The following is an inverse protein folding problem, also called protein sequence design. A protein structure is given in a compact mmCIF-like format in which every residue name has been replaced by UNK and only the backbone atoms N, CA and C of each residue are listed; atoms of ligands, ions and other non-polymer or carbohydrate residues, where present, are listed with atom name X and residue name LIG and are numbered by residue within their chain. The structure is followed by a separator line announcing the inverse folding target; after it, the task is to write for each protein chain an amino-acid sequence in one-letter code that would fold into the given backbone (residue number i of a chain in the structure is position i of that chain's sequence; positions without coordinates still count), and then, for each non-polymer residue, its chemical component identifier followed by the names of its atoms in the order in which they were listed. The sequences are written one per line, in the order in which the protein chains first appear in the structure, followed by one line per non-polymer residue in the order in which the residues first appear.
data_IF_620325935625
#
_entry.id   IF_620325935625
#
_cell.length_a   1.000
_cell.length_b   1.000
_cell.length_c   1.000
_cell.angle_alpha   90.00
_cell.angle_beta   90.00
_cell.angle_gamma   90.00
#
_symmetry.space_group_name_H-M   'P 1'
#
loop_
_entity.id
_entity.type
_entity.pdbx_description
1 polymer ?
#
# COMPACT_ATOMS: atom_id res chain seq x y z
N UNK A 1 -17.02 -5.37 -3.67
CA UNK A 1 -15.58 -5.61 -4.31
C UNK A 1 -16.40 -7.22 -4.33
N UNK A 2 -17.37 -7.70 -3.66
CA UNK A 2 -17.44 -9.26 -4.08
C UNK A 2 -17.91 -9.83 -5.17
N UNK A 3 -18.39 -9.34 -5.99
CA UNK A 3 -18.94 -9.81 -7.35
C UNK A 3 -17.11 -9.70 -8.64
N UNK A 4 -16.84 -8.93 -8.57
CA UNK A 4 -16.01 -8.68 -9.44
C UNK A 4 -14.86 -9.58 -9.03
N UNK A 5 -14.42 -10.42 -7.64
CA UNK A 5 -14.07 -11.43 -7.34
C UNK A 5 -14.71 -12.95 -7.86
N UNK A 6 -16.09 -12.53 -8.24
CA UNK A 6 -17.05 -14.18 -8.63
C UNK A 6 -16.53 -14.02 -9.85
N UNK A 7 -16.29 -13.44 -10.56
CA UNK A 7 -16.47 -13.39 -12.41
C UNK A 7 -17.92 -13.17 -13.18
N UNK A 8 -18.60 -12.37 -11.60
CA UNK A 8 -19.86 -12.24 -12.60
C UNK A 8 -20.35 -10.51 -13.21
N UNK A 9 -20.69 -10.43 -14.35
CA UNK A 9 -20.29 -9.46 -15.11
C UNK A 9 -21.04 -8.14 -14.61
N UNK A 10 -20.25 -7.23 -14.41
CA UNK A 10 -21.38 -5.91 -13.85
C UNK A 10 -21.74 -5.53 -15.36
N UNK A 11 -23.60 -4.96 -14.56
CA UNK A 11 -24.33 -4.20 -15.62
C UNK A 11 -23.65 -3.00 -15.89
N UNK A 12 -23.46 -2.33 -17.10
CA UNK A 12 -23.15 -0.57 -17.48
C UNK A 12 -23.73 0.51 -16.36
N UNK A 13 -25.05 0.06 -15.81
CA UNK A 13 -25.72 0.73 -15.19
C UNK A 13 -24.85 0.87 -13.25
N UNK A 14 -24.68 -0.66 -13.06
CA UNK A 14 -23.59 -0.59 -11.21
C UNK A 14 -22.55 0.19 -11.88
N UNK A 15 -21.90 0.06 -13.33
CA UNK A 15 -20.48 0.40 -13.26
C UNK A 15 -20.87 2.53 -13.20
N UNK A 16 -21.47 2.62 -13.93
CA UNK A 16 -22.33 4.39 -14.34
C UNK A 16 -22.51 4.82 -12.65
N UNK A 17 -23.13 4.02 -11.72
CA UNK A 17 -23.80 4.27 -10.25
C UNK A 17 -22.58 4.36 -9.21
N UNK A 18 -21.61 3.43 -9.63
CA UNK A 18 -20.32 3.45 -8.73
C UNK A 18 -19.05 4.40 -9.04
N UNK A 19 -19.17 4.61 -10.49
CA UNK A 19 -18.29 5.90 -10.90
C UNK A 19 -19.14 6.98 -10.64
N UNK A 20 -20.50 7.58 -10.63
CA UNK A 20 -20.85 8.71 -10.18
C UNK A 20 -20.99 8.84 -8.08
N UNK A 21 -20.92 7.75 -7.64
CA UNK A 21 -20.61 7.43 -6.27
C UNK A 21 -19.30 7.95 -5.67
N UNK A 22 -18.21 7.26 -6.42
CA UNK A 22 -16.79 7.67 -6.38
C UNK A 22 -16.44 8.99 -6.57
N UNK A 23 -17.23 9.69 -7.67
CA UNK A 23 -16.94 11.03 -7.83
C UNK A 23 -17.55 12.15 -7.42
N UNK A 24 -18.41 12.09 -6.73
CA UNK A 24 -18.95 12.88 -5.31
C UNK A 24 -18.24 12.52 -4.18
N UNK A 25 -17.76 11.31 -4.06
CA UNK A 25 -17.45 11.07 -2.55
C UNK A 25 -15.48 11.83 -3.00
N UNK A 26 -15.42 11.95 -3.90
CA UNK A 26 -13.88 12.54 -4.39
C UNK A 26 -14.00 14.16 -4.32
N UNK A 27 -14.95 14.42 -4.53
CA UNK A 27 -15.73 16.06 -4.47
C UNK A 27 -15.97 16.41 -3.32
N UNK A 28 -15.91 15.18 -2.57
CA UNK A 28 -16.19 16.07 -0.75
C UNK A 28 -15.14 16.04 -0.34
N UNK A 29 -14.94 17.58 0.48
CA UNK A 29 -13.92 18.54 0.98
C UNK A 29 -13.57 17.05 2.36
N UNK A 30 -14.38 16.97 3.24
CA UNK A 30 -14.20 16.69 4.10
C UNK A 30 -13.37 14.82 3.88
N UNK A 31 -14.51 14.06 3.02
CA UNK A 31 -14.10 12.91 2.42
C UNK A 31 -12.37 12.85 2.08
N UNK A 32 -12.52 13.60 0.91
CA UNK A 32 -10.48 14.18 0.58
C UNK A 32 -9.71 14.06 1.82
N UNK A 33 -10.22 14.83 3.01
CA UNK A 33 -9.23 15.31 4.08
C UNK A 33 -9.15 14.48 4.74
N UNK A 34 -9.90 13.85 5.41
CA UNK A 34 -10.36 12.12 5.67
C UNK A 34 -9.57 11.13 5.10
N UNK A 35 -9.35 10.52 3.58
CA UNK A 35 -8.55 9.90 2.85
C UNK A 35 -7.36 10.39 3.11
N UNK A 36 -7.02 11.44 2.85
CA UNK A 36 -5.45 12.20 2.90
C UNK A 36 -4.85 12.09 4.42
N UNK A 37 -5.56 11.82 5.22
CA UNK A 37 -5.22 12.03 6.70
C UNK A 37 -4.76 10.48 6.89
N UNK A 38 -5.50 9.38 6.18
CA UNK A 38 -5.43 8.17 6.33
C UNK A 38 -4.04 7.73 5.54
N UNK A 39 -3.66 8.01 4.75
CA UNK A 39 -2.80 7.57 3.58
C UNK A 39 -1.80 8.23 4.54
N UNK A 40 -1.49 9.48 5.46
CA UNK A 40 -0.41 10.05 5.58
C UNK A 40 -0.15 9.42 7.36
N UNK A 41 -1.30 8.94 8.01
CA UNK A 41 -1.04 7.77 9.12
C UNK A 41 -0.87 6.54 8.75
N UNK A 42 -1.16 5.62 7.55
CA UNK A 42 -0.58 4.56 7.23
C UNK A 42 1.12 5.02 6.68
N UNK A 43 1.44 5.73 5.78
CA UNK A 43 2.84 6.07 6.11
C UNK A 43 3.57 6.56 7.22
N UNK A 44 2.81 6.89 8.21
CA UNK A 44 4.21 6.99 9.57
C UNK A 44 4.38 5.69 10.30
N UNK A 45 2.66 4.92 10.41
CA UNK A 45 2.72 3.80 11.13
C UNK A 45 3.72 2.82 10.41
N UNK A 46 3.64 3.18 8.85
CA UNK A 46 5.00 1.87 8.12
C UNK A 46 6.04 2.40 8.60
N UNK A 47 6.64 3.66 8.42
CA UNK A 47 7.78 4.27 8.52
C UNK A 47 8.62 3.77 10.25
N UNK A 48 7.95 3.88 11.06
CA UNK A 48 8.02 3.82 12.26
C UNK A 48 8.09 2.30 12.69
N UNK A 49 6.85 1.62 12.06
CA UNK A 49 7.55 -0.20 11.93
C UNK A 49 8.80 -0.59 11.43
N UNK A 50 9.11 0.19 10.33
CA UNK A 50 10.21 0.02 9.45
C UNK A 50 11.53 0.39 10.70
N UNK A 51 11.41 1.39 11.19
CA UNK A 51 12.48 2.22 12.15
C UNK A 51 13.05 1.10 13.43
N UNK A 52 11.76 0.61 13.66
CA UNK A 52 11.57 -0.38 15.08
C UNK A 52 12.16 -1.99 14.49
N UNK A 53 11.82 -2.30 12.92
CA UNK A 53 12.31 -3.39 13.01
C UNK A 53 14.04 -2.98 12.89
N UNK A 54 14.75 -2.23 12.11
CA UNK A 54 16.14 -2.33 12.16
C UNK A 54 16.52 -2.45 13.11
N UNK A 55 15.99 -1.33 14.04
CA UNK A 55 16.76 -1.21 15.59
C UNK A 55 16.28 -2.48 16.40
N UNK A 56 15.97 -3.14 16.38
CA UNK A 56 15.90 -4.77 16.33
C UNK A 56 16.84 -5.71 15.83
N UNK A 57 17.01 -5.57 14.80
CA UNK A 57 17.97 -6.19 13.50
C UNK A 57 19.42 -5.96 13.57
N UNK A 58 19.55 -4.43 13.88
CA UNK A 58 20.93 -3.90 14.31
C UNK A 58 21.65 -3.91 15.72
N UNK A 59 20.33 -4.08 16.49
CA UNK A 59 21.17 -3.70 17.98
C UNK A 59 21.29 -2.13 17.94
N UNK A 60 20.81 -1.27 17.66
CA UNK A 60 21.15 0.03 17.91
C UNK A 60 20.23 1.07 16.75
N UNK A 61 20.07 2.32 17.27
CA UNK A 61 19.34 2.89 16.35
C UNK A 61 19.88 2.69 14.74
N UNK A 62 19.15 3.12 13.93
CA UNK A 62 19.45 3.15 12.71
C UNK A 62 20.19 4.59 11.90
N UNK A 63 21.14 4.72 11.00
CA UNK A 63 21.81 6.21 10.76
C UNK A 63 20.69 6.16 9.35
N UNK A 64 21.22 7.07 9.11
CA UNK A 64 20.60 7.69 7.77
C UNK A 64 21.15 6.96 6.10
N UNK A 65 22.51 6.50 6.46
CA UNK A 65 22.47 5.19 5.46
C UNK A 65 21.85 4.21 5.43
N UNK A 66 21.79 3.40 6.86
CA UNK A 66 21.18 2.05 6.86
C UNK A 66 19.51 2.61 6.17
N UNK A 67 19.06 3.74 6.73
CA UNK A 67 17.18 3.67 6.16
C UNK A 67 17.62 3.92 4.54
N UNK A 68 18.43 4.40 4.25
CA UNK A 68 18.58 4.87 2.41
C UNK A 68 18.78 3.31 1.53
N UNK A 69 19.34 2.77 2.38
CA UNK A 69 19.85 1.10 1.97
C UNK A 69 18.29 0.04 1.42
N UNK A 70 17.82 0.34 2.57
CA UNK A 70 16.33 -0.40 2.64
C UNK A 70 15.24 0.76 1.85
N UNK A 71 15.30 1.85 1.90
CA UNK A 71 14.37 2.34 1.04
C UNK A 71 14.71 2.26 -0.24
N UNK A 72 15.84 2.12 -1.10
CA UNK A 72 16.19 2.19 -2.36
C UNK A 72 16.28 0.96 -3.06
N UNK A 73 16.27 -0.57 -2.31
CA UNK A 73 15.97 -1.54 -3.20
C UNK A 73 15.65 -2.71 -2.40
N UNK A 74 14.62 -3.19 -1.85
CA UNK A 74 14.33 -4.75 -1.77
C UNK A 74 14.78 -5.26 -0.39
N UNK A 75 14.02 -5.07 1.02
CA UNK A 75 14.48 -6.03 1.71
C UNK A 75 12.96 -5.69 2.94
N UNK A 76 12.45 -5.03 2.66
CA UNK A 76 10.98 -5.67 3.66
C UNK A 76 9.66 -5.54 2.75
N UNK A 77 9.71 -5.98 1.32
CA UNK A 77 8.32 -6.97 1.10
C UNK A 77 8.64 -8.47 1.50
N UNK A 78 7.59 -9.16 2.07
CA UNK A 78 7.73 -10.67 2.64
C UNK A 78 8.41 -11.47 1.59
N UNK A 79 9.80 -12.14 1.77
CA UNK A 79 10.42 -13.06 0.91
C UNK A 79 9.59 -14.39 1.03
N UNK A 80 8.60 -14.32 -0.32
CA UNK A 80 8.23 -15.99 -0.79
C UNK A 80 8.87 -15.84 -1.92
N UNK A 81 10.29 -16.68 -2.15
CA UNK A 81 10.74 -17.12 -3.42
C UNK A 81 10.26 -16.76 -4.64
N UNK A 82 10.83 -16.27 -5.79
CA UNK A 82 11.29 -16.13 -6.91
C UNK A 82 12.19 -17.20 -6.99
N UNK A 83 12.39 -18.33 -7.70
CA UNK A 83 12.78 -19.35 -8.11
C UNK A 83 12.60 -18.78 -9.64
N UNK A 84 13.74 -18.12 -9.82
CA UNK A 84 14.04 -18.00 -11.46
C UNK A 84 14.64 -19.19 -12.24
N UNK A 85 14.32 -20.20 -12.48
CA UNK A 85 14.11 -21.71 -13.82
C UNK A 85 13.82 -21.71 -14.91
N UNK A 86 15.23 -21.31 -15.76
CA UNK A 86 15.41 -21.55 -17.18
C UNK A 86 14.46 -22.42 -17.92
N UNK A 87 14.31 -22.06 -19.00
CA UNK A 87 13.39 -22.83 -19.88
C UNK A 87 13.33 -21.84 -21.31
N UNK A 88 14.37 -22.37 -22.51
CA UNK A 88 14.42 -22.21 -23.77
C UNK A 88 15.66 -22.52 -23.82
#
# INVERSE_FOLDING_TARGET
NQKQQSGLQLSDSEIAEFEGARTELLNNPIASDFMQAQQTLEALQSNVSQMVGMTLELGRVPTPEDIAQVSGGGCCGGGGEAESGGGG
#
